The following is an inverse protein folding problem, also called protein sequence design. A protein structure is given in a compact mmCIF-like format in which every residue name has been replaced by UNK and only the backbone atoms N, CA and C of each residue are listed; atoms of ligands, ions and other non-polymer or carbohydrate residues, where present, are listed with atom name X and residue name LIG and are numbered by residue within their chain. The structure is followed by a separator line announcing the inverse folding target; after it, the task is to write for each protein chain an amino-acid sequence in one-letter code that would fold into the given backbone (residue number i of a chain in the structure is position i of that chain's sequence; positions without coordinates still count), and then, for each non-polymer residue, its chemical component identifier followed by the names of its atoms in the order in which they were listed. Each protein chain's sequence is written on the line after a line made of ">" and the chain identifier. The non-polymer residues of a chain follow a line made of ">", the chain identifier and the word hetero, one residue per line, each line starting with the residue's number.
data_IF_959266550252
#
_entry.id   IF_959266550252
#
_cell.length_a   1.000
_cell.length_b   1.000
_cell.length_c   1.000
_cell.angle_alpha   90.00
_cell.angle_beta   90.00
_cell.angle_gamma   90.00
#
_symmetry.space_group_name_H-M   'P 1'
#
loop_
_entity.id
_entity.type
_entity.pdbx_description
1 polymer ?
#
# COMPACT_ATOMS: atom_id res chain seq x y z
N UNK A 1 -11.40 1.65 -24.74
CA UNK A 1 -11.33 1.07 -23.60
C UNK A 1 -10.03 0.35 -22.96
N UNK A 2 -9.21 1.34 -22.25
CA UNK A 2 -7.86 0.07 -21.73
C UNK A 2 -8.21 -0.58 -20.55
N UNK A 3 -8.37 -1.63 -20.75
CA UNK A 3 -8.47 -2.73 -19.31
C UNK A 3 -7.06 -3.29 -18.70
N UNK A 4 -6.70 -2.49 -17.49
CA UNK A 4 -5.70 -3.40 -16.83
C UNK A 4 -5.35 -4.60 -17.22
N UNK A 5 -4.13 -5.31 -17.80
CA UNK A 5 -4.27 -7.02 -17.62
C UNK A 5 -3.45 -7.77 -16.49
N UNK A 6 -4.18 -8.37 -16.09
CA UNK A 6 -4.07 -9.55 -15.20
C UNK A 6 -2.68 -10.19 -14.89
N UNK A 7 -2.01 -10.58 -15.98
CA UNK A 7 -0.74 -11.02 -16.26
C UNK A 7 0.60 -9.93 -15.57
N UNK A 8 0.63 -8.87 -16.50
CA UNK A 8 1.43 -7.77 -16.40
C UNK A 8 1.81 -7.37 -15.05
N UNK A 9 0.13 -7.27 -14.21
CA UNK A 9 -0.16 -6.71 -12.92
C UNK A 9 1.00 -7.96 -12.20
N UNK A 10 0.41 -9.34 -12.13
CA UNK A 10 1.24 -10.47 -11.20
C UNK A 10 2.49 -10.29 -11.65
N UNK A 11 3.31 -10.07 -12.78
CA UNK A 11 4.76 -10.25 -13.45
C UNK A 11 5.21 -9.10 -12.41
N UNK A 12 4.75 -7.47 -12.69
CA UNK A 12 4.89 -6.23 -11.91
C UNK A 12 5.06 -6.88 -10.56
N UNK A 13 3.99 -7.06 -9.84
CA UNK A 13 4.26 -7.45 -8.30
C UNK A 13 5.03 -8.18 -8.26
N UNK A 14 5.27 -9.38 -8.89
CA UNK A 14 6.23 -10.02 -8.62
C UNK A 14 7.70 -10.08 -8.66
N UNK A 15 8.43 -9.41 -9.27
CA UNK A 15 9.53 -8.65 -9.68
C UNK A 15 9.83 -7.48 -8.81
N UNK A 16 8.75 -6.53 -8.17
CA UNK A 16 9.21 -5.57 -7.22
C UNK A 16 9.04 -6.37 -5.79
N UNK A 17 8.79 -7.92 -5.78
CA UNK A 17 9.04 -8.25 -4.74
C UNK A 17 10.15 -9.11 -4.39
N UNK A 18 10.61 -9.48 -5.30
CA UNK A 18 12.25 -9.83 -5.67
C UNK A 18 13.38 -8.69 -5.01
N UNK A 19 12.76 -7.90 -5.40
CA UNK A 19 13.94 -6.55 -4.95
C UNK A 19 13.91 -5.59 -3.95
N UNK A 20 14.61 -6.41 -3.16
CA UNK A 20 14.86 -5.71 -1.89
C UNK A 20 15.82 -4.49 -2.10
N UNK A 21 16.10 -3.86 -2.77
CA UNK A 21 16.33 -2.26 -2.47
C UNK A 21 15.28 -1.19 -2.97
N UNK A 22 13.86 -1.60 -3.21
CA UNK A 22 12.54 -0.89 -3.20
C UNK A 22 11.80 -0.67 -1.89
N UNK A 23 11.85 0.38 -1.92
CA UNK A 23 10.93 0.87 -0.38
C UNK A 23 9.12 0.15 -1.33
N UNK A 24 8.98 0.85 -2.18
CA UNK A 24 7.24 0.78 -2.47
C UNK A 24 7.35 0.22 -3.98
N UNK A 25 6.24 -0.26 -4.30
CA UNK A 25 5.94 -0.63 -5.80
C UNK A 25 4.39 -0.01 -5.83
N UNK A 26 4.78 0.80 -7.46
CA UNK A 26 3.57 1.91 -7.65
C UNK A 26 2.38 1.51 -8.68
N UNK A 27 1.36 1.40 -8.93
CA UNK A 27 0.96 1.45 -10.26
C UNK A 27 -0.53 2.37 -10.65
N UNK A 28 -0.22 2.63 -11.60
CA UNK A 28 -0.94 3.80 -12.23
C UNK A 28 -1.83 3.93 -13.09
N UNK A 29 -2.95 3.92 -13.16
CA UNK A 29 -3.76 3.56 -14.40
C UNK A 29 -5.24 4.65 -14.02
N UNK A 30 -5.43 5.11 -15.21
CA UNK A 30 -6.97 5.46 -15.25
C UNK A 30 -8.26 4.99 -14.99
N UNK A 31 -9.12 5.90 -14.30
CA UNK A 31 -10.10 5.55 -13.73
C UNK A 31 -10.74 4.64 -14.73
N UNK A 32 -12.01 3.97 -14.22
CA UNK A 32 -12.65 3.18 -14.91
C UNK A 32 -11.67 1.39 -15.93
N UNK A 33 -10.45 1.71 -15.56
CA UNK A 33 -9.53 0.50 -16.40
C UNK A 33 -9.81 -0.98 -15.50
N UNK A 34 -10.65 -1.22 -14.78
CA UNK A 34 -11.00 -2.46 -13.75
C UNK A 34 -9.91 -2.49 -13.01
N UNK A 35 -8.62 -1.98 -12.74
CA UNK A 35 -7.33 -2.00 -11.44
C UNK A 35 -7.53 -2.27 -10.08
N UNK A 36 -8.72 -1.51 -9.67
CA UNK A 36 -9.28 -2.65 -8.66
C UNK A 36 -10.02 -4.03 -8.83
N UNK A 37 -10.73 -4.31 -9.31
CA UNK A 37 -11.29 -5.43 -9.91
C UNK A 37 -9.95 -6.15 -9.77
N UNK A 38 -8.83 -5.96 -11.05
CA UNK A 38 -6.97 -6.69 -11.29
C UNK A 38 -6.57 -6.83 -9.64
N UNK A 39 -6.97 -6.12 -8.70
CA UNK A 39 -6.28 -6.29 -8.03
C UNK A 39 -6.51 -6.57 -6.66
N UNK A 40 -7.81 -6.82 -6.26
CA UNK A 40 -8.73 -7.93 -5.55
C UNK A 40 -8.72 -9.77 -5.94
N UNK A 41 -8.91 -9.86 -7.40
CA UNK A 41 -8.62 -11.04 -7.86
C UNK A 41 -6.92 -11.29 -7.25
N UNK A 42 -6.36 -10.56 -7.58
CA UNK A 42 -5.03 -10.72 -7.59
C UNK A 42 -4.70 -11.26 -5.79
N UNK A 43 -5.21 -10.95 -5.06
CA UNK A 43 -4.99 -10.67 -3.47
C UNK A 43 -6.03 -12.36 -3.13
N UNK A 44 -6.79 -12.06 -4.01
CA UNK A 44 -7.88 -13.70 -3.56
C UNK A 44 -6.96 -14.61 -3.75
N UNK A 45 -5.97 -14.59 -5.14
CA UNK A 45 -5.19 -15.81 -5.77
C UNK A 45 -3.91 -15.67 -4.72
N UNK A 46 -3.98 -15.14 -4.15
CA UNK A 46 -2.18 -14.90 -3.54
C UNK A 46 -2.44 -14.79 -2.15
N UNK A 47 -2.54 -16.01 -1.08
CA UNK A 47 -2.59 -16.07 0.41
C UNK A 47 -1.92 -15.36 1.35
N UNK A 48 -0.76 -14.52 0.69
CA UNK A 48 0.37 -14.00 1.24
C UNK A 48 0.36 -12.35 1.28
N UNK A 49 -1.28 -12.09 0.41
CA UNK A 49 -1.30 -10.85 -0.35
C UNK A 49 -2.54 -10.55 0.49
N UNK A 50 -2.73 -8.74 1.15
CA UNK A 50 -3.79 -8.50 1.58
C UNK A 50 -3.79 -7.20 1.23
N UNK A 51 -5.30 -7.15 0.57
CA UNK A 51 -5.99 -6.04 -0.17
C UNK A 51 -6.62 -4.69 0.81
N UNK A 52 -5.65 -3.65 0.89
CA UNK A 52 -6.44 -2.55 1.30
C UNK A 52 -7.46 -1.56 0.88
N UNK A 53 -8.67 -1.43 0.96
CA UNK A 53 -9.36 -0.56 0.38
C UNK A 53 -9.45 0.82 1.14
N UNK A 54 -8.73 1.74 0.88
CA UNK A 54 -8.96 3.24 1.51
C UNK A 54 -10.30 3.88 1.62
N UNK A 55 -10.91 4.06 2.16
CA UNK A 55 -12.24 4.90 2.40
C UNK A 55 -12.28 6.13 2.02
N UNK A 56 -13.32 6.49 1.14
CA UNK A 56 -13.30 8.00 0.39
C UNK A 56 -13.36 9.19 1.37
N UNK A 57 -13.05 9.36 2.79
CA UNK A 57 -12.85 10.12 3.87
C UNK A 57 -12.01 10.38 3.63
N UNK A 58 -11.39 11.89 3.82
CA UNK A 58 -10.09 12.30 4.25
C UNK A 58 -8.74 11.52 5.00
N UNK A 59 -8.43 10.73 4.55
CA UNK A 59 -7.29 9.93 5.64
C UNK A 59 -6.13 10.85 6.41
N UNK A 60 -6.05 10.45 6.93
CA UNK A 60 -4.48 10.63 7.88
C UNK A 60 -3.48 9.33 7.66
N UNK A 61 -2.46 9.94 8.30
CA UNK A 61 -1.67 8.66 8.62
C UNK A 61 -1.90 7.88 9.28
N UNK A 62 -2.36 8.11 10.43
CA UNK A 62 -3.20 7.21 11.92
C UNK A 62 -4.13 6.51 10.83
N UNK A 63 -5.01 6.75 10.00
CA UNK A 63 -5.86 6.21 9.49
C UNK A 63 -5.92 5.05 8.91
N UNK A 64 -4.81 5.48 7.74
CA UNK A 64 -3.79 4.49 7.16
C UNK A 64 -3.38 3.71 8.27
N UNK A 65 -2.89 3.57 9.23
CA UNK A 65 -2.24 2.33 9.85
C UNK A 65 -3.12 1.97 10.82
N UNK A 66 -4.30 1.93 10.79
CA UNK A 66 -5.40 1.78 11.84
C UNK A 66 -6.21 0.50 10.78
N UNK A 67 -6.13 1.24 9.80
CA UNK A 67 -6.85 0.24 8.85
C UNK A 67 -5.90 -0.98 7.98
N UNK A 68 -4.31 -0.66 8.06
CA UNK A 68 -3.61 -1.96 8.10
C UNK A 68 -3.80 -2.69 9.18
N UNK A 69 -3.86 -2.45 10.62
CA UNK A 69 -4.65 -3.26 11.47
C UNK A 69 -5.53 -4.34 11.21
N UNK A 70 -6.29 -3.33 10.79
CA UNK A 70 -7.76 -4.21 10.58
C UNK A 70 -7.85 -4.84 9.28
N UNK A 71 -7.30 -4.55 8.09
CA UNK A 71 -6.85 -5.29 7.35
C UNK A 71 -5.96 -6.91 7.81
N UNK A 72 -5.25 -6.59 8.87
CA UNK A 72 -4.57 -7.98 8.84
C UNK A 72 -5.33 -8.55 10.41
N UNK A 73 -6.81 -8.14 10.75
CA UNK A 73 -7.52 -9.27 11.23
C UNK A 73 -7.28 -9.03 12.66
N UNK A 74 -6.41 -7.86 13.38
CA UNK A 74 -6.27 -7.32 14.48
C UNK A 74 -7.41 -7.30 15.61
N UNK A 75 -8.31 -8.07 15.91
CA UNK A 75 -9.15 -7.58 16.98
C UNK A 75 -9.07 -6.69 17.26
N UNK A 76 -10.55 -5.67 17.60
CA UNK A 76 -10.78 -3.84 18.28
C UNK A 76 -10.12 -3.40 18.05
N UNK A 77 -9.75 -3.20 16.85
CA UNK A 77 -8.77 -1.80 16.10
C UNK A 77 -9.66 -0.37 16.59
N UNK A 78 -10.94 -0.57 16.93
CA UNK A 78 -11.29 0.70 17.14
C UNK A 78 -10.87 0.96 18.81
N UNK A 79 -10.01 -0.08 19.89
CA UNK A 79 -9.44 0.16 21.30
C UNK A 79 -8.12 0.92 20.68
N UNK A 80 -7.51 0.85 19.73
CA UNK A 80 -6.25 1.80 19.38
C UNK A 80 -6.92 2.67 18.58
N UNK A 81 -7.90 3.61 18.64
CA UNK A 81 -8.15 5.00 18.04
C UNK A 81 -6.86 6.01 18.82
N UNK A 82 -7.48 5.77 20.39
CA UNK A 82 -6.22 6.56 20.86
C UNK A 82 -4.85 6.77 20.90
N UNK A 83 -4.48 5.68 20.41
CA UNK A 83 -3.07 5.16 20.06
C UNK A 83 -2.12 6.08 19.30
N UNK A 84 -1.10 7.28 19.38
CA UNK A 84 -0.29 7.68 18.90
C UNK A 84 0.33 7.00 17.90
N UNK A 85 0.50 7.70 16.94
CA UNK A 85 1.39 7.21 15.56
C UNK A 85 2.41 5.94 16.16
N UNK A 86 3.45 6.87 16.94
CA UNK A 86 4.89 5.45 17.47
C UNK A 86 4.14 4.39 17.35
N UNK A 87 3.14 4.06 18.46
CA UNK A 87 2.09 3.14 19.07
C UNK A 87 1.78 2.43 18.17
N UNK A 88 1.34 2.98 17.18
CA UNK A 88 0.26 2.42 15.82
C UNK A 88 1.83 1.67 14.95
N UNK A 89 2.97 2.25 14.67
CA UNK A 89 4.05 1.15 14.44
C UNK A 89 4.70 0.29 15.50
N UNK A 90 4.73 0.19 16.61
CA UNK A 90 4.86 -0.41 17.50
C UNK A 90 4.30 -1.96 17.68
N UNK A 91 2.76 -1.29 17.30
CA UNK A 91 1.82 -2.53 17.62
C UNK A 91 2.15 -3.20 16.19
N UNK A 92 2.38 -2.37 14.62
CA UNK A 92 2.47 -3.36 13.47
C UNK A 92 3.13 -4.04 13.43
N UNK A 93 4.53 -3.59 14.17
CA UNK A 93 5.96 -4.50 14.13
C UNK A 93 5.68 -5.64 15.23
N UNK A 94 5.09 -5.42 15.78
CA UNK A 94 4.61 -6.72 16.92
C UNK A 94 3.57 -7.90 15.97
N UNK A 95 2.13 -7.18 15.26
CA UNK A 95 1.98 -7.95 14.66
C UNK A 95 2.25 -8.74 13.26
N UNK A 96 2.70 -7.78 12.12
CA UNK A 96 3.42 -8.15 10.86
C UNK A 96 4.05 -9.22 10.91
N UNK A 97 5.21 -9.61 11.83
CA UNK A 97 6.07 -10.70 11.64
C UNK A 97 5.45 -12.07 12.51
N UNK A 98 4.16 -12.23 13.03
CA UNK A 98 3.51 -13.19 13.56
C UNK A 98 2.35 -13.43 12.14
N UNK A 99 2.07 -13.18 10.92
CA UNK A 99 1.40 -13.30 9.77
C UNK A 99 2.46 -13.78 8.52
N UNK A 100 1.75 -14.72 7.39
CA UNK A 100 2.14 -15.26 6.59
C UNK A 100 2.56 -14.63 5.22
N UNK A 101 1.92 -12.72 5.78
CA UNK A 101 1.75 -11.63 4.78
C UNK A 101 3.22 -11.38 4.20
N UNK A 102 3.56 -11.19 2.91
CA UNK A 102 4.70 -10.83 1.97
C UNK A 102 4.38 -9.24 1.74
N UNK A 103 2.73 -9.21 1.52
CA UNK A 103 3.16 -7.73 0.90
C UNK A 103 1.35 -7.22 1.31
N UNK A 104 1.02 -5.52 0.76
CA UNK A 104 0.06 -5.69 1.24
C UNK A 104 0.16 -4.33 0.05
N UNK A 105 -1.21 -4.72 -0.46
CA UNK A 105 -2.20 -3.60 -2.05
C UNK A 105 -2.60 -2.77 -1.43
N UNK A 106 -2.51 -1.57 -1.59
CA UNK A 106 -2.79 -0.42 -0.99
C UNK A 106 -3.54 0.14 -1.65
N UNK A 107 -5.16 0.18 -2.22
CA UNK A 107 -5.82 0.66 -3.43
C UNK A 107 -6.01 2.13 -3.28
N UNK A 108 -5.96 2.97 -4.11
CA UNK A 108 -6.54 4.15 -4.43
C UNK A 108 -5.75 5.05 -3.07
N UNK A 109 -4.50 5.21 -3.30
CA UNK A 109 -3.38 5.59 -2.20
C UNK A 109 -3.65 7.46 -2.02
N UNK A 110 -4.21 7.85 -3.41
CA UNK A 110 -4.38 9.21 -3.78
C UNK A 110 -5.68 9.79 -2.43
N UNK A 111 -6.48 8.86 -2.03
CA UNK A 111 -7.48 9.35 -1.12
C UNK A 111 -6.91 9.91 0.15
N UNK A 112 -5.46 9.64 0.48
CA UNK A 112 -5.06 9.82 1.85
C UNK A 112 -4.42 11.08 2.07
N UNK A 113 -4.20 11.96 0.89
CA UNK A 113 -3.83 13.11 0.40
C UNK A 113 -4.37 14.38 0.21
N UNK A 114 -4.83 15.14 1.48
CA UNK A 114 -5.55 15.93 0.96
C UNK A 114 -4.19 16.90 1.26
N UNK A 115 -3.80 17.36 -0.41
CA UNK A 115 -2.50 18.13 -0.62
C UNK A 115 -1.22 19.06 0.32
N UNK A 116 -1.13 18.21 1.85
CA UNK A 116 -0.25 19.08 2.69
C UNK A 116 0.69 17.80 2.97
N UNK A 117 0.14 16.63 3.61
CA UNK A 117 1.38 15.81 3.75
C UNK A 117 1.24 14.57 3.11
N UNK A 118 0.63 14.39 1.67
CA UNK A 118 1.43 13.39 0.45
C UNK A 118 3.03 12.79 1.22
N UNK A 119 3.86 13.99 1.31
CA UNK A 119 5.45 13.37 1.39
C UNK A 119 5.28 12.48 3.02
N UNK A 120 4.85 13.03 3.83
CA UNK A 120 4.84 12.58 4.73
C UNK A 120 4.06 10.95 5.04
N UNK A 121 3.31 10.91 4.22
CA UNK A 121 2.33 9.82 4.19
C UNK A 121 3.77 8.33 3.33
N UNK A 122 4.24 8.78 2.10
CA UNK A 122 4.97 8.15 1.51
C UNK A 122 6.53 8.04 2.37
N UNK A 123 6.50 8.61 3.21
CA UNK A 123 7.93 8.68 4.49
C UNK A 123 7.98 7.63 5.12
N UNK A 124 6.70 7.75 5.68
CA UNK A 124 6.13 6.32 6.77
C UNK A 124 6.12 5.29 5.54
N UNK A 125 5.24 5.21 5.23
CA UNK A 125 5.25 4.00 4.14
C UNK A 125 6.72 3.45 3.55
N UNK A 126 7.66 4.04 3.14
CA UNK A 126 8.99 3.70 3.46
C UNK A 126 9.76 3.49 4.68
N UNK A 127 9.18 4.13 5.74
CA UNK A 127 9.79 3.53 6.88
C UNK A 127 9.14 2.13 7.40
N UNK A 128 8.28 2.01 7.00
CA UNK A 128 7.09 0.59 7.59
C UNK A 128 8.28 -0.18 6.67
N UNK A 129 8.11 0.10 5.19
CA UNK A 129 9.13 -1.01 4.50
C UNK A 129 10.47 -1.40 4.70
N UNK A 130 10.90 -0.71 5.37
CA UNK A 130 12.39 -1.11 5.98
C UNK A 130 12.24 -1.96 7.44
N UNK A 131 11.20 -1.40 8.03
CA UNK A 131 11.22 -1.82 9.35
C UNK A 131 10.38 -3.28 9.86
N UNK A 132 9.36 -3.53 8.64
CA UNK A 132 8.30 -4.45 9.17
C UNK A 132 9.15 -5.64 7.30
N UNK A 133 8.97 -7.14 7.62
CA UNK A 133 9.27 -8.05 6.79
C UNK A 133 7.89 -8.36 5.54
N UNK A 134 6.97 -7.22 5.14
CA UNK A 134 5.62 -6.65 4.29
C UNK A 134 6.82 -5.61 3.19
N UNK A 135 6.04 -5.90 2.10
CA UNK A 135 6.06 -4.75 0.45
C UNK A 135 5.02 -4.24 0.53
N UNK A 136 4.88 -3.15 -0.19
CA UNK A 136 4.19 -2.38 -0.09
C UNK A 136 3.37 -1.86 -1.82
N UNK A 137 2.31 -2.78 -2.21
CA UNK A 137 2.31 -1.96 -3.43
C UNK A 137 1.40 -0.97 -3.92
N UNK A 138 1.33 0.34 -3.71
CA UNK A 138 0.74 0.98 -4.14
C UNK A 138 -0.26 1.41 -5.51
N UNK A 139 -1.35 1.92 -5.09
CA UNK A 139 -2.37 2.08 -6.69
C UNK A 139 -3.13 3.73 -6.56
N UNK A 140 -3.02 4.20 -7.92
CA UNK A 140 -3.51 5.25 -7.85
C UNK A 140 -3.92 5.51 -9.56
N UNK A 141 -4.63 7.02 -9.67
CA UNK A 141 -4.45 7.52 -11.02
C UNK A 141 -3.45 8.08 -11.56
N UNK A 142 -2.86 8.56 -10.59
CA UNK A 142 -1.32 8.86 -11.22
C UNK A 142 -0.21 9.46 -10.26
N UNK A 143 0.85 9.41 -10.77
CA UNK A 143 2.04 8.81 -10.20
C UNK A 143 2.43 10.03 -9.16
N UNK A 144 2.01 10.18 -7.30
CA UNK A 144 2.51 11.23 -6.77
C UNK A 144 3.81 11.87 -7.05
N UNK A 145 4.18 13.56 -6.93
CA UNK A 145 5.10 14.40 -6.99
C UNK A 145 5.90 13.86 -5.90
N UNK A 146 6.89 13.28 -6.14
CA UNK A 146 7.61 12.44 -4.73
C UNK A 146 9.31 13.35 -5.29
N UNK A 147 10.09 13.27 -3.82
CA UNK A 147 11.56 13.70 -3.69
C UNK A 147 11.94 12.58 -4.73
N UNK A 148 12.89 12.70 -5.02
CA UNK A 148 13.88 11.95 -6.55
C UNK A 148 14.80 10.92 -5.72
N UNK A 149 15.10 10.67 -4.61
CA UNK A 149 15.09 10.33 -3.59
C UNK A 149 14.27 8.84 -3.03
N UNK A 150 13.06 9.07 -3.36
CA UNK A 150 11.87 7.64 -3.18
C UNK A 150 11.56 7.71 -4.50
N UNK A 151 11.72 8.42 -5.55
CA UNK A 151 11.48 7.71 -6.86
C UNK A 151 12.33 6.77 -7.09
N UNK A 152 13.64 7.25 -6.87
CA UNK A 152 14.93 5.87 -7.59
C UNK A 152 14.51 4.65 -6.18
N UNK A 153 13.77 4.80 -5.25
CA UNK A 153 13.56 3.54 -4.28
C UNK A 153 11.80 2.86 -4.70
N UNK A 154 11.68 3.24 -5.81
CA UNK A 154 9.85 2.88 -6.08
C UNK A 154 10.35 1.88 -7.34
N UNK A 155 9.39 1.03 -7.73
CA UNK A 155 9.16 0.88 -8.81
C UNK A 155 7.79 1.12 -8.96
N UNK A 156 7.65 1.91 -10.92
CA UNK A 156 6.60 2.08 -11.09
C UNK A 156 5.96 1.15 -12.52
N UNK A 157 4.98 1.11 -12.19
CA UNK A 157 4.00 0.58 -13.71
C UNK A 157 2.79 1.45 -14.51
N UNK A 158 2.94 1.70 -15.37
CA UNK A 158 1.75 3.03 -15.91
C UNK A 158 1.64 2.25 -17.04
N UNK A 159 0.12 2.31 -17.03
CA UNK A 159 -1.15 2.33 -17.78
C UNK A 159 -1.19 3.90 -18.95
N UNK A 160 -0.36 3.60 -20.21
CA UNK A 160 -1.22 4.71 -21.08
C UNK A 160 -2.66 5.05 -21.24
#
# INVERSE_FOLDING_TARGET
>A
MIILNYEEIKLFIADFLTNADKSFGFISSPSGTGKTFVLRRYCQENSTAVYLKLPAAKLSTRSLLLEILNSLGVPIVNRYQAYRIPQLIQLLKFVIPNTQISHLVVDDIELVSVNRNRVELFEIIKHLSIELPVKFVLTGTQIPELPVSMKIRSNFYITA
#
